data_IF_040995467052
#
_entry.id   IF_040995467052
#
_cell.length_a   1.000
_cell.length_b   1.000
_cell.length_c   1.000
_cell.angle_alpha   90.00
_cell.angle_beta   90.00
_cell.angle_gamma   90.00
#
_symmetry.space_group_name_H-M   'P 1'
#
loop_
_entity.id
_entity.type
_entity.pdbx_description
1 polymer ?
#
# COMPACT_ATOMS: atom_id res chain seq x y z
N UNK A 1 -20.47 -19.19 15.25
CA UNK A 1 -18.81 -18.43 14.58
C UNK A 1 -19.17 -17.60 14.31
N UNK A 2 -19.85 -16.95 14.70
CA UNK A 2 -19.55 -14.97 14.44
C UNK A 2 -18.24 -14.66 15.32
N UNK A 3 -17.98 -14.93 16.12
CA UNK A 3 -16.50 -14.34 17.21
C UNK A 3 -15.50 -14.18 16.51
N UNK A 4 -15.29 -15.75 15.94
CA UNK A 4 -13.84 -15.76 15.15
C UNK A 4 -13.48 -14.77 14.28
N UNK A 5 -14.23 -14.48 13.57
CA UNK A 5 -14.10 -13.12 12.73
C UNK A 5 -14.79 -11.94 12.46
N UNK A 6 -14.72 -11.51 13.85
CA UNK A 6 -14.63 -10.19 14.11
C UNK A 6 -13.01 -9.90 15.11
N UNK A 7 -12.73 -11.09 15.88
CA UNK A 7 -11.17 -11.24 16.36
C UNK A 7 -10.49 -11.23 15.41
N UNK A 8 -10.74 -11.97 14.45
CA UNK A 8 -9.48 -11.69 13.13
C UNK A 8 -9.31 -10.81 12.27
N UNK A 9 -10.39 -9.88 12.43
CA UNK A 9 -10.64 -8.18 11.38
C UNK A 9 -9.90 -7.55 12.71
N UNK A 10 -10.40 -7.24 13.86
CA UNK A 10 -9.38 -6.96 14.64
C UNK A 10 -7.98 -7.16 14.59
N UNK A 11 -7.58 -8.27 14.47
CA UNK A 11 -5.89 -8.43 14.78
C UNK A 11 -5.34 -7.44 13.55
N UNK A 12 -5.91 -8.22 12.76
CA UNK A 12 -5.31 -7.67 11.60
C UNK A 12 -5.61 -5.91 10.83
N UNK A 13 -6.47 -5.12 11.80
CA UNK A 13 -6.10 -3.65 11.88
C UNK A 13 -5.27 -3.25 12.91
N UNK A 14 -5.06 -4.48 14.17
CA UNK A 14 -3.75 -3.40 14.77
C UNK A 14 -2.87 -4.33 14.24
N UNK A 15 -2.35 -4.62 13.90
CA UNK A 15 -1.27 -5.35 12.96
C UNK A 15 -0.87 -4.45 12.12
N UNK A 16 -1.67 -3.54 11.21
CA UNK A 16 -1.63 -2.54 10.33
C UNK A 16 -1.55 -1.39 11.23
N UNK A 17 -1.86 -0.59 12.18
CA UNK A 17 -1.87 0.04 12.90
C UNK A 17 -0.03 0.23 13.18
N UNK A 18 0.17 -1.02 13.85
CA UNK A 18 1.37 -1.16 14.53
C UNK A 18 3.07 -1.22 13.35
N UNK A 19 2.39 -1.78 12.00
CA UNK A 19 3.49 -1.66 11.22
C UNK A 19 3.42 -0.36 10.66
N UNK A 20 2.50 0.87 10.73
CA UNK A 20 2.62 2.27 10.40
C UNK A 20 3.17 2.88 12.00
N UNK A 21 2.83 2.31 12.75
CA UNK A 21 3.85 3.12 13.86
C UNK A 21 5.08 2.64 13.85
N UNK A 22 5.54 1.73 13.46
CA UNK A 22 7.06 1.04 13.26
C UNK A 22 7.73 2.17 12.20
N UNK A 23 6.62 2.70 10.97
CA UNK A 23 7.31 3.10 9.98
C UNK A 23 7.51 5.06 10.42
N UNK A 24 6.70 5.30 11.34
CA UNK A 24 7.25 6.43 11.89
C UNK A 24 7.89 6.20 12.83
N UNK A 25 8.28 5.03 13.86
CA UNK A 25 9.07 5.55 14.65
C UNK A 25 10.59 5.36 13.73
N UNK A 26 10.47 4.87 12.73
CA UNK A 26 11.75 4.67 11.45
C UNK A 26 11.81 5.74 10.89
N UNK A 27 10.93 6.50 10.79
CA UNK A 27 11.00 8.16 10.19
C UNK A 27 11.64 9.10 11.23
N UNK A 28 11.15 8.73 12.32
CA UNK A 28 11.43 9.87 13.11
C UNK A 28 12.87 9.93 13.68
N UNK A 29 13.42 8.36 14.04
CA UNK A 29 14.38 7.93 14.03
C UNK A 29 15.44 8.32 13.09
N UNK A 30 15.27 8.69 12.08
CA UNK A 30 16.16 8.55 10.52
C UNK A 30 16.72 10.25 10.90
N UNK A 31 15.95 11.24 11.70
CA UNK A 31 16.88 12.31 11.72
C UNK A 31 17.65 12.75 13.03
N UNK A 32 17.96 11.45 13.26
CA UNK A 32 19.08 11.20 14.77
C UNK A 32 20.47 10.75 13.68
N UNK A 33 21.49 12.05 14.20
CA UNK A 33 22.21 11.52 12.86
C UNK A 33 23.46 10.72 13.39
N UNK A 34 23.43 9.96 14.62
CA UNK A 34 24.27 9.21 15.64
C UNK A 34 23.51 7.63 15.31
N UNK A 35 22.34 7.70 14.56
CA UNK A 35 21.98 6.29 14.57
C UNK A 35 21.85 6.01 12.80
N UNK A 36 22.78 5.00 12.41
CA UNK A 36 22.67 4.92 10.90
C UNK A 36 22.04 3.64 10.93
N UNK A 37 20.75 4.27 9.62
CA UNK A 37 20.07 3.16 9.25
C UNK A 37 20.09 2.60 7.98
N UNK A 38 20.77 1.55 7.74
CA UNK A 38 21.25 0.75 6.52
C UNK A 38 20.41 1.29 5.15
N UNK A 39 20.61 1.36 4.31
CA UNK A 39 19.91 1.76 3.03
C UNK A 39 19.27 0.83 2.39
N UNK A 40 19.06 -0.56 2.94
CA UNK A 40 18.73 -1.73 2.29
C UNK A 40 17.47 -1.94 3.60
N UNK A 41 18.03 -1.81 4.46
CA UNK A 41 16.97 -1.56 5.63
C UNK A 41 15.94 -0.60 5.15
N UNK A 42 16.30 0.70 4.80
CA UNK A 42 15.07 1.49 4.35
C UNK A 42 14.44 1.43 3.08
N UNK A 43 15.04 0.91 2.27
CA UNK A 43 14.14 -0.03 0.76
C UNK A 43 13.47 -0.99 1.24
N UNK A 44 13.88 -1.88 2.44
CA UNK A 44 12.97 -2.76 2.84
C UNK A 44 11.52 -2.45 3.54
N UNK A 45 11.67 -1.51 4.32
CA UNK A 45 10.58 -0.55 4.55
C UNK A 45 9.54 0.17 3.83
N UNK A 46 10.43 0.52 2.42
CA UNK A 46 9.49 1.44 1.20
C UNK A 46 8.70 0.55 0.82
N UNK A 47 9.40 -0.65 0.16
CA UNK A 47 8.57 -1.44 0.15
C UNK A 47 6.96 -2.11 0.86
N UNK A 48 7.38 -2.53 2.05
CA UNK A 48 6.38 -3.13 2.95
C UNK A 48 5.35 -1.85 2.72
N UNK A 49 5.35 -0.60 3.00
CA UNK A 49 4.56 0.26 3.26
C UNK A 49 3.84 0.43 1.59
N UNK A 50 4.65 0.20 -0.05
CA UNK A 50 3.69 -0.21 -0.66
C UNK A 50 3.11 -1.29 -1.20
N UNK A 51 3.65 -2.49 -0.14
CA UNK A 51 2.57 -3.63 0.02
C UNK A 51 1.46 -3.07 0.58
N UNK A 52 1.32 -2.92 1.88
CA UNK A 52 0.35 -1.98 2.66
C UNK A 52 -0.58 -1.27 1.71
N UNK A 53 -0.27 0.04 1.47
CA UNK A 53 -0.88 0.93 0.64
C UNK A 53 -1.69 0.27 -0.33
N UNK A 54 -0.87 -0.48 -1.38
CA UNK A 54 -2.29 -1.40 -2.09
C UNK A 54 -3.00 -2.45 -2.18
N UNK A 55 -2.19 -3.10 -0.59
CA UNK A 55 -3.65 -4.10 0.12
C UNK A 55 -4.52 -3.07 0.64
N UNK A 56 -4.49 -1.70 0.74
CA UNK A 56 -5.77 -0.50 1.55
C UNK A 56 -6.98 -0.24 0.12
N UNK A 57 -5.77 0.23 -1.12
CA UNK A 57 -6.60 0.69 -1.88
C UNK A 57 -7.76 -0.28 -2.93
N UNK A 58 -7.23 -1.82 -2.46
CA UNK A 58 -7.55 -2.73 -2.71
C UNK A 58 -8.66 -3.12 -2.81
N UNK A 59 -8.62 -2.83 -1.21
CA UNK A 59 -10.07 -3.18 -0.18
C UNK A 59 -11.28 -2.07 -1.14
N UNK A 60 -10.92 -0.57 -0.86
CA UNK A 60 -12.02 0.35 -1.39
C UNK A 60 -11.98 0.04 -2.72
N UNK A 61 -11.27 -0.34 -3.79
CA UNK A 61 -11.59 -0.41 -5.18
C UNK A 61 -12.63 -1.46 -5.10
N UNK A 62 -12.93 -2.73 -4.33
CA UNK A 62 -13.57 -3.44 -4.15
C UNK A 62 -14.66 -3.11 -3.96
N UNK A 63 -14.61 -2.39 -2.83
CA UNK A 63 -16.00 -1.84 -1.66
C UNK A 63 -16.65 -0.95 -2.42
N UNK A 64 -16.34 -0.47 -3.52
CA UNK A 64 -16.97 0.53 -4.93
C UNK A 64 -17.39 -0.28 -5.55
N UNK A 65 -16.63 -1.31 -5.95
CA UNK A 65 -17.60 -1.65 -7.47
C UNK A 65 -18.61 -2.45 -6.93
N UNK A 66 -18.75 -2.80 -5.93
CA UNK A 66 -19.92 -4.33 -5.60
C UNK A 66 -21.15 -3.37 -4.96
N UNK A 67 -20.59 -1.29 -5.12
CA UNK A 67 -21.68 -0.50 -4.36
C UNK A 67 -22.74 0.03 -5.67
N UNK A 68 -21.56 0.00 -7.09
CA UNK A 68 -22.10 0.47 -8.66
C UNK A 68 -23.17 -0.29 -9.93
N UNK A 69 -23.45 -1.68 -9.29
CA UNK A 69 -24.67 -2.24 -9.49
C UNK A 69 -24.58 -2.42 -11.10
N UNK A 70 -23.66 -1.98 -11.87
CA UNK A 70 -23.75 -1.71 -13.37
C UNK A 70 -22.52 -2.83 -14.56
N UNK A 71 -23.12 -4.08 -14.52
CA UNK A 71 -22.66 -4.95 -15.26
C UNK A 71 -21.63 -5.05 -16.00
N UNK A 72 -21.51 -3.69 -17.31
CA UNK A 72 -20.63 -3.63 -18.09
C UNK A 72 -19.20 -2.97 -17.62
N UNK A 73 -19.43 -1.68 -17.02
CA UNK A 73 -18.34 -0.97 -16.39
C UNK A 73 -18.12 -1.41 -15.05
N UNK A 74 -18.37 -2.75 -14.37
CA UNK A 74 -17.78 -3.14 -13.73
C UNK A 74 -17.12 -4.46 -14.07
N UNK A 75 -16.79 -4.92 -15.08
CA UNK A 75 -16.12 -6.27 -16.02
C UNK A 75 -14.76 -5.44 -16.21
N UNK A 76 -14.69 -3.80 -16.71
CA UNK A 76 -14.03 -3.15 -17.52
C UNK A 76 -12.98 -2.85 -16.14
N UNK A 77 -13.65 -2.17 -15.26
CA UNK A 77 -12.67 -1.48 -13.90
C UNK A 77 -12.07 -2.68 -13.12
N UNK A 78 -13.29 -4.07 -13.10
CA UNK A 78 -12.71 -5.02 -12.11
C UNK A 78 -10.67 -5.92 -13.48
N UNK A 79 -10.99 -5.95 -14.81
CA UNK A 79 -9.92 -6.36 -14.95
C UNK A 79 -9.06 -5.11 -15.10
N UNK A 80 -9.30 -3.85 -15.28
CA UNK A 80 -8.18 -2.74 -14.85
C UNK A 80 -7.77 -3.01 -13.60
N UNK A 81 -8.70 -2.61 -12.54
CA UNK A 81 -8.02 -3.44 -10.75
C UNK A 81 -7.29 -4.53 -10.75
N UNK A 82 -7.42 -5.56 -11.78
CA UNK A 82 -6.99 -6.85 -11.64
C UNK A 82 -5.54 -6.52 -11.89
N UNK A 83 -5.39 -5.70 -13.33
CA UNK A 83 -4.03 -5.59 -14.11
C UNK A 83 -3.19 -5.03 -13.46
N UNK A 84 -3.75 -3.45 -12.33
CA UNK A 84 -3.02 -2.87 -11.70
C UNK A 84 -2.54 -3.83 -10.25
N UNK A 85 -3.05 -4.21 -9.93
CA UNK A 85 -3.11 -5.10 -8.77
C UNK A 85 -1.88 -5.95 -8.71
N UNK A 86 -2.12 -7.05 -9.89
CA UNK A 86 -1.02 -7.91 -10.65
C UNK A 86 0.51 -7.17 -10.71
N UNK A 87 0.13 -6.03 -11.36
CA UNK A 87 1.43 -5.23 -11.69
C UNK A 87 1.89 -4.91 -10.39
N UNK A 88 1.40 -4.07 -9.52
CA UNK A 88 1.09 -3.63 -7.85
C UNK A 88 1.87 -4.46 -6.93
N UNK A 89 1.48 -6.15 -7.28
CA UNK A 89 1.77 -6.84 -6.47
C UNK A 89 3.30 -7.36 -7.24
N UNK A 90 3.85 -7.89 -8.26
CA UNK A 90 4.69 -8.25 -8.66
C UNK A 90 5.93 -7.21 -8.76
N UNK A 91 5.86 -5.78 -8.73
CA UNK A 91 6.97 -4.85 -8.60
C UNK A 91 7.52 -5.10 -7.65
N UNK A 92 7.05 -4.80 -6.28
CA UNK A 92 7.55 -5.01 -5.03
C UNK A 92 8.62 -6.05 -4.88
N UNK A 93 7.69 -7.55 -5.25
CA UNK A 93 8.27 -8.69 -5.01
C UNK A 93 9.83 -8.48 -5.85
N UNK A 94 9.39 -8.44 -6.93
CA UNK A 94 10.52 -7.88 -8.00
C UNK A 94 11.64 -7.31 -7.39
N UNK A 95 11.19 -6.21 -6.68
CA UNK A 95 12.47 -5.08 -6.09
C UNK A 95 13.09 -5.57 -4.71
N UNK A 96 11.92 -6.28 -3.81
CA UNK A 96 12.99 -7.32 -3.15
C UNK A 96 13.52 -8.01 -3.58
N UNK A 97 13.48 -9.08 -4.53
CA UNK A 97 14.57 -10.03 -5.09
C UNK A 97 16.03 -9.28 -5.68
N UNK A 98 15.77 -8.18 -6.32
CA UNK A 98 16.67 -7.38 -6.56
C UNK A 98 17.52 -6.37 -6.19
N UNK A 99 17.07 -6.26 -4.62
CA UNK A 99 17.90 -5.75 -3.80
C UNK A 99 19.05 -6.45 -2.97
N UNK A 100 18.27 -7.80 -2.80
CA UNK A 100 19.16 -8.56 -1.92
C UNK A 100 20.18 -9.15 -2.95
N UNK A 101 20.44 -8.00 -4.39
CA UNK A 101 21.75 -9.10 -5.21
C UNK A 101 22.32 -7.77 -5.84
N UNK A 102 21.85 -6.31 -5.51
CA UNK A 102 22.24 -5.16 -5.72
C UNK A 102 22.87 -4.53 -4.03
N UNK A 103 24.13 -4.40 -4.60
CA UNK A 103 25.56 -4.25 -3.68
C UNK A 103 25.49 -2.42 -4.06
N UNK A 104 25.40 -1.81 -5.03
CA UNK A 104 25.52 -0.25 -5.08
C UNK A 104 24.08 0.60 -4.44
N UNK A 105 24.84 1.34 -2.82
CA UNK A 105 24.40 1.66 -2.18
C UNK A 105 22.89 2.80 -2.92
N UNK A 106 23.78 3.91 -3.50
CA UNK A 106 23.22 4.85 -4.36
C UNK A 106 21.87 3.95 -5.18
N UNK A 107 21.89 3.10 -5.73
CA UNK A 107 21.10 2.45 -6.13
C UNK A 107 19.85 2.21 -5.59
N UNK A 108 20.14 1.21 -4.54
CA UNK A 108 19.19 1.22 -3.36
C UNK A 108 18.67 2.20 -3.04
N UNK A 109 19.13 3.51 -2.76
CA UNK A 109 18.36 4.82 -2.22
C UNK A 109 17.16 5.42 -3.14
N UNK A 110 17.92 5.00 -4.35
CA UNK A 110 17.02 5.37 -5.89
C UNK A 110 15.66 4.70 -5.22
N UNK A 111 15.72 3.73 -5.16
CA UNK A 111 14.43 2.50 -5.30
C UNK A 111 13.55 3.03 -4.19
N UNK A 112 14.32 3.06 -3.01
CA UNK A 112 13.90 3.65 -1.69
C UNK A 112 12.70 4.86 -1.77
N UNK A 113 13.50 5.71 -2.46
CA UNK A 113 12.37 6.52 -2.78
C UNK A 113 11.56 6.75 -3.83
N UNK A 114 11.91 6.15 -5.15
CA UNK A 114 10.49 6.02 -5.88
C UNK A 114 10.00 5.01 -5.11
N UNK A 115 9.57 4.32 -4.58
CA UNK A 115 8.66 3.20 -3.91
C UNK A 115 8.42 4.23 -3.34
N UNK A 116 8.99 4.69 -1.91
CA UNK A 116 7.71 5.64 -1.05
C UNK A 116 6.95 6.73 -2.09
N UNK A 117 7.44 7.05 -2.96
CA UNK A 117 6.94 8.01 -3.85
C UNK A 117 5.21 7.51 -4.85
N UNK A 118 5.74 6.18 -4.78
CA UNK A 118 4.85 5.10 -5.54
C UNK A 118 3.62 4.64 -4.37
N UNK A 119 4.14 4.42 -3.46
CA UNK A 119 3.36 4.93 -1.71
C UNK A 119 2.25 6.03 -1.44
N UNK A 120 2.99 7.06 -1.47
CA UNK A 120 1.91 8.00 -1.14
C UNK A 120 1.06 7.84 -2.38
N UNK A 121 1.49 7.56 -3.60
CA UNK A 121 0.70 8.30 -5.05
C UNK A 121 -0.80 7.24 -4.56
N UNK A 122 -0.41 6.06 -4.33
CA UNK A 122 -1.51 4.78 -4.04
C UNK A 122 -2.41 5.23 -3.13
N UNK A 123 -1.62 6.24 -2.14
CA UNK A 123 -2.78 6.90 -0.86
C UNK A 123 -3.28 7.09 -1.59
N UNK A 124 -2.99 8.90 -2.01
CA UNK A 124 -3.67 9.75 -2.43
C UNK A 124 -4.98 9.33 -3.36
N UNK A 125 -4.64 8.64 -4.41
CA UNK A 125 -5.45 7.82 -5.44
C UNK A 125 -6.82 7.08 -5.03
N UNK A 126 -6.11 5.97 -3.54
CA UNK A 126 -7.40 5.38 -3.00
C UNK A 126 -8.24 6.73 -2.31
N UNK A 127 -7.69 7.64 -1.81
CA UNK A 127 -8.67 8.80 -1.27
C UNK A 127 -9.06 9.07 -1.88
N UNK A 128 -9.02 9.90 -3.35
CA UNK A 128 -9.53 10.42 -4.53
C UNK A 128 -10.98 9.74 -4.72
N UNK A 129 -10.82 8.13 -4.82
CA UNK A 129 -11.72 7.07 -4.68
C UNK A 129 -12.94 7.14 -3.69
N UNK A 130 -12.44 6.94 -2.12
CA UNK A 130 -13.26 7.28 -1.60
C UNK A 130 -14.25 8.54 -1.55
N UNK A 131 -13.67 9.31 -1.94
CA UNK A 131 -14.23 10.79 -2.04
C UNK A 131 -15.60 11.51 -2.87
N UNK A 132 -15.17 10.64 -4.07
CA UNK A 132 -15.99 10.54 -5.13
C UNK A 132 -17.19 9.47 -5.03
N UNK A 133 -16.88 8.30 -4.13
CA UNK A 133 -18.13 7.79 -4.25
C UNK A 133 -19.08 8.53 -2.79
N UNK A 134 -18.22 9.19 -1.98
CA UNK A 134 -19.40 9.57 -1.01
C UNK A 134 -19.73 11.09 -1.72
N UNK A 135 -19.39 11.93 -2.70
CA UNK A 135 -20.33 12.35 -3.33
C UNK A 135 -21.57 12.13 -3.98
N UNK A 136 -21.40 11.35 -4.26
CA UNK A 136 -22.23 10.33 -5.53
C UNK A 136 -23.49 10.03 -4.24
N UNK A 137 -23.05 9.67 -3.34
CA UNK A 137 -23.98 9.53 -2.21
C UNK A 137 -24.68 10.17 -1.90
N UNK A 138 -24.45 11.27 -1.58
CA UNK A 138 -24.56 12.87 -0.85
C UNK A 138 -25.61 13.52 -1.71
N UNK A 139 -25.25 13.04 -2.90
CA UNK A 139 -26.22 13.48 -4.65
C UNK A 139 -27.44 12.72 -4.61
N UNK A 140 -27.57 11.32 -4.47
CA UNK A 140 -29.42 10.68 -4.24
C UNK A 140 -29.95 11.26 -2.84
#
# INVERSE_FOLDING_TARGET
MRGTRILRRKIKTNLFYLAAGIYIGIAIVSFIPWIEIGVKITAYTSIIALLITIYDSSKVALALAAAEGNPRKEKVRYVFMLAMKILLVISPFALLYWINYEDDEAVIARISNYVTFAALGVVFFTRGMELKSQSNDRSK
#
